data_IF_291047264655
#
_entry.id   IF_291047264655
#
_cell.length_a   1.000
_cell.length_b   1.000
_cell.length_c   1.000
_cell.angle_alpha   90.00
_cell.angle_beta   90.00
_cell.angle_gamma   90.00
#
_symmetry.space_group_name_H-M   'P 1'
#
loop_
_entity.id
_entity.type
_entity.pdbx_description
1 polymer ?
#
# COMPACT_ATOMS: atom_id res chain seq x y z
N UNK A 1 -0.28 -16.11 -22.07
CA UNK A 1 0.59 -15.30 -20.70
C UNK A 1 0.15 -13.78 -20.91
N UNK A 2 -0.59 -12.80 -20.11
CA UNK A 2 -0.11 -11.86 -19.72
C UNK A 2 0.14 -11.46 -18.88
N UNK A 3 0.39 -9.59 -19.01
CA UNK A 3 0.49 -9.26 -17.94
C UNK A 3 -0.35 -7.75 -17.51
N UNK A 4 -0.40 -8.19 -16.02
CA UNK A 4 -1.85 -7.35 -15.42
C UNK A 4 -1.21 -6.56 -14.29
N UNK A 5 -1.52 -5.55 -14.15
CA UNK A 5 -1.71 -4.48 -13.27
C UNK A 5 -2.22 -4.00 -12.32
N UNK A 6 -2.45 -4.49 -10.86
CA UNK A 6 -3.51 -4.08 -10.09
C UNK A 6 -3.64 -3.01 -9.34
N UNK A 7 -4.56 -1.96 -8.76
CA UNK A 7 -4.17 -1.35 -8.35
C UNK A 7 -5.19 -1.50 -7.26
N UNK A 8 -4.41 -1.18 -5.77
CA UNK A 8 -5.33 -1.50 -4.75
C UNK A 8 -5.58 0.05 -3.83
N UNK A 9 -6.67 0.56 -3.79
CA UNK A 9 -6.58 1.83 -2.98
C UNK A 9 -6.92 1.37 -1.26
N UNK A 10 -6.63 2.89 -0.82
CA UNK A 10 -6.78 2.59 0.72
C UNK A 10 -7.41 1.60 1.63
N UNK A 11 -9.17 1.58 0.85
CA UNK A 11 -9.62 0.74 1.82
C UNK A 11 -9.49 -0.71 1.09
N UNK A 12 -9.01 -0.77 0.10
CA UNK A 12 -8.61 -2.12 -0.28
C UNK A 12 -7.40 -2.85 0.19
N UNK A 13 -6.86 -2.36 1.19
CA UNK A 13 -5.56 -2.50 1.86
C UNK A 13 -6.15 -2.09 3.68
N UNK A 14 -7.18 -1.81 3.70
CA UNK A 14 -7.18 -0.94 5.07
C UNK A 14 -6.89 -1.30 6.70
N UNK A 15 -6.87 -3.49 6.36
CA UNK A 15 -6.71 -4.47 7.67
C UNK A 15 -6.75 -5.54 6.68
N UNK A 16 -6.11 -6.21 8.06
CA UNK A 16 -5.36 -7.64 7.35
C UNK A 16 -6.37 -8.79 6.61
N UNK A 17 -7.55 -8.64 7.01
CA UNK A 17 -8.29 -9.28 6.14
C UNK A 17 -8.40 -8.77 4.38
N UNK A 18 -8.74 -6.90 4.02
CA UNK A 18 -8.67 -6.69 3.10
C UNK A 18 -6.81 -6.90 1.99
N UNK A 19 -6.03 -7.19 3.22
CA UNK A 19 -4.57 -7.34 2.32
C UNK A 19 -4.56 -8.73 2.49
N UNK A 20 -5.15 -9.77 2.95
CA UNK A 20 -4.89 -11.45 2.45
C UNK A 20 -5.93 -11.32 1.29
N UNK A 21 -7.11 -11.04 0.82
CA UNK A 21 -7.78 -10.84 -0.13
C UNK A 21 -7.15 -10.01 -1.25
N UNK A 22 -6.32 -8.79 -1.09
CA UNK A 22 -5.68 -8.34 -2.25
C UNK A 22 -4.84 -9.27 -2.60
N UNK A 23 -3.51 -9.98 -1.74
CA UNK A 23 -2.48 -10.94 -2.06
C UNK A 23 -2.86 -12.29 -2.75
N UNK A 24 -4.48 -12.74 -2.24
CA UNK A 24 -5.22 -13.83 -3.24
C UNK A 24 -5.16 -13.76 -4.59
N UNK A 25 -5.79 -12.37 -4.39
CA UNK A 25 -6.14 -12.04 -6.13
C UNK A 25 -4.70 -11.75 -7.14
N UNK A 26 -3.72 -11.20 -6.29
CA UNK A 26 -2.29 -11.33 -7.41
C UNK A 26 -2.08 -12.71 -7.48
N UNK A 27 -1.95 -13.51 -6.47
CA UNK A 27 -1.67 -15.05 -6.49
C UNK A 27 -2.35 -15.93 -7.36
N UNK A 28 -3.54 -15.65 -7.82
CA UNK A 28 -4.74 -16.03 -8.46
C UNK A 28 -3.97 -16.19 -10.10
N UNK A 29 -3.69 -14.62 -10.22
CA UNK A 29 -3.44 -14.29 -11.32
C UNK A 29 -2.31 -15.09 -11.65
N UNK A 30 -1.29 -15.04 -10.85
CA UNK A 30 0.03 -16.02 -10.78
C UNK A 30 0.00 -16.93 -11.81
N UNK A 31 -0.60 -17.66 -10.84
CA UNK A 31 -1.26 -19.17 -10.89
C UNK A 31 -1.82 -19.61 -12.40
N UNK A 32 -2.62 -18.46 -12.44
CA UNK A 32 -2.70 -18.84 -14.14
C UNK A 32 -1.73 -18.49 -15.42
N UNK A 33 -0.51 -18.46 -14.78
CA UNK A 33 0.92 -18.25 -15.73
C UNK A 33 0.73 -16.97 -16.34
N UNK A 34 0.09 -15.99 -15.93
CA UNK A 34 0.25 -14.46 -16.00
C UNK A 34 1.38 -14.37 -14.66
N UNK A 35 1.74 -12.74 -15.67
CA UNK A 35 2.90 -12.01 -14.89
C UNK A 35 2.00 -10.84 -13.83
N UNK A 36 2.57 -10.12 -12.91
CA UNK A 36 1.62 -9.86 -12.39
C UNK A 36 2.37 -8.73 -11.23
N UNK A 37 1.93 -7.41 -11.32
CA UNK A 37 2.43 -6.45 -10.66
C UNK A 37 1.31 -5.43 -9.84
N UNK A 38 1.50 -5.68 -8.58
CA UNK A 38 0.35 -4.82 -7.65
C UNK A 38 1.19 -3.51 -7.00
N UNK A 39 0.19 -2.79 -7.44
CA UNK A 39 0.52 -1.43 -7.05
C UNK A 39 -0.86 -0.97 -5.46
N UNK A 40 0.20 -0.56 -4.48
CA UNK A 40 -0.90 -0.38 -3.11
C UNK A 40 -0.54 0.85 -2.72
N UNK A 41 -1.40 1.16 -2.63
CA UNK A 41 -1.61 2.65 -1.55
C UNK A 41 -1.49 2.40 -0.53
N UNK A 42 -0.88 3.44 0.23
CA UNK A 42 -1.23 3.38 1.69
C UNK A 42 -2.73 3.33 2.64
N UNK A 43 -2.73 2.38 3.47
CA UNK A 43 -4.52 1.92 4.28
C UNK A 43 -4.91 3.35 5.18
N UNK A 44 -6.48 3.33 4.14
CA UNK A 44 -7.34 3.93 4.68
C UNK A 44 -6.89 4.98 6.00
N UNK A 45 -7.28 6.26 5.98
CA UNK A 45 -6.71 7.18 7.33
C UNK A 45 -4.99 7.53 7.64
N UNK A 46 -4.66 6.20 6.98
CA UNK A 46 -2.87 6.23 7.44
C UNK A 46 -2.30 7.75 6.97
N UNK A 47 -2.48 7.99 5.63
CA UNK A 47 -1.93 9.24 5.23
C UNK A 47 -2.37 10.47 6.21
N UNK A 48 -3.03 10.74 6.19
CA UNK A 48 -3.85 11.18 7.13
C UNK A 48 -3.58 11.82 8.48
N UNK A 49 -2.93 10.37 9.10
CA UNK A 49 -2.75 10.18 10.23
C UNK A 49 -1.02 10.81 10.54
N UNK A 50 -0.42 10.33 9.76
CA UNK A 50 1.18 10.84 9.04
C UNK A 50 0.87 12.57 8.85
N UNK A 51 0.28 13.19 8.36
CA UNK A 51 0.26 14.15 8.09
C UNK A 51 -0.12 14.95 9.08
N UNK A 52 -1.44 14.39 10.04
CA UNK A 52 -1.56 15.51 11.33
C UNK A 52 -0.32 15.22 12.51
N UNK A 53 0.75 14.24 12.41
CA UNK A 53 1.76 13.93 13.23
C UNK A 53 2.78 15.02 12.84
N UNK A 54 3.05 15.17 11.20
CA UNK A 54 4.08 15.79 10.95
C UNK A 54 3.66 17.12 11.04
N UNK A 55 2.78 17.98 11.16
CA UNK A 55 1.96 19.32 11.73
C UNK A 55 2.35 19.41 12.72
N UNK A 56 1.91 18.77 13.75
CA UNK A 56 2.19 19.17 15.17
C UNK A 56 3.79 19.16 15.08
N UNK A 57 5.00 18.45 14.73
CA UNK A 57 6.49 18.22 14.84
C UNK A 57 6.65 19.78 13.80
N UNK A 58 6.28 20.34 12.82
CA UNK A 58 6.23 21.06 12.01
C UNK A 58 5.50 22.04 11.36
N UNK A 59 4.56 23.09 11.97
CA UNK A 59 3.11 23.55 10.92
C UNK A 59 3.60 24.10 10.17
N UNK A 60 4.64 23.94 9.20
CA UNK A 60 4.76 24.70 7.84
C UNK A 60 5.56 23.68 7.03
N UNK A 61 5.72 22.00 7.69
CA UNK A 61 5.68 20.90 7.20
C UNK A 61 5.54 21.17 5.28
N UNK A 62 6.74 20.88 4.55
CA UNK A 62 7.02 20.32 3.06
C UNK A 62 7.91 19.73 2.63
N UNK A 63 8.39 19.57 1.59
CA UNK A 63 9.33 19.30 0.85
C UNK A 63 9.65 17.40 0.86
N UNK A 64 10.97 17.56 1.37
CA UNK A 64 11.31 15.77 0.79
C UNK A 64 11.17 15.14 1.87
N UNK A 65 11.53 16.20 3.61
CA UNK A 65 11.08 15.28 4.66
C UNK A 65 9.36 14.97 4.57
N UNK A 66 8.51 15.95 4.47
CA UNK A 66 7.41 15.43 4.59
C UNK A 66 6.79 14.17 3.13
N UNK A 67 7.49 13.90 1.81
CA UNK A 67 7.26 13.03 1.13
C UNK A 67 8.57 11.82 1.50
N UNK A 68 8.85 11.75 2.02
CA UNK A 68 9.56 10.68 3.00
C UNK A 68 8.76 9.86 3.87
N UNK A 69 8.05 10.51 5.12
CA UNK A 69 7.24 10.44 5.66
C UNK A 69 5.81 9.50 5.16
N UNK A 70 5.42 10.26 4.48
CA UNK A 70 4.15 10.34 3.91
C UNK A 70 4.47 8.89 3.57
N UNK A 71 5.66 8.39 2.60
CA UNK A 71 5.77 7.47 1.74
C UNK A 71 6.02 5.68 2.36
N UNK A 72 6.22 6.08 3.98
CA UNK A 72 6.24 4.99 4.63
C UNK A 72 4.90 3.96 4.66
N UNK A 73 3.37 5.10 4.21
CA UNK A 73 2.63 3.98 4.92
C UNK A 73 2.16 3.24 3.53
N UNK A 74 2.63 3.52 1.75
CA UNK A 74 2.35 2.64 1.06
C UNK A 74 3.60 1.22 1.43
N UNK A 75 5.02 1.80 1.84
CA UNK A 75 5.73 0.56 2.41
C UNK A 75 5.64 0.22 3.21
N UNK A 76 4.71 0.49 4.02
CA UNK A 76 3.98 -0.69 5.02
C UNK A 76 2.45 -1.54 3.86
N UNK A 77 1.90 -1.01 3.28
CA UNK A 77 1.26 -1.89 2.62
C UNK A 77 1.85 -2.98 1.63
N UNK A 78 2.48 -2.66 1.69
CA UNK A 78 3.59 -3.53 0.43
C UNK A 78 4.47 -4.85 1.40
N UNK A 79 4.57 -4.17 2.26
CA UNK A 79 5.38 -4.74 2.88
C UNK A 79 4.61 -6.24 3.70
N UNK A 80 3.47 -5.70 4.16
CA UNK A 80 2.37 -6.50 4.69
C UNK A 80 1.77 -7.58 3.61
N UNK A 81 1.44 -7.08 2.34
CA UNK A 81 1.30 -7.60 1.27
C UNK A 81 1.86 -9.33 0.99
N UNK A 82 3.28 -8.38 0.93
CA UNK A 82 4.70 -9.36 0.71
C UNK A 82 4.25 -10.62 1.72
N UNK A 83 3.79 -10.37 2.97
CA UNK A 83 3.58 -11.21 4.49
C UNK A 83 2.70 -11.92 3.59
N UNK A 84 1.71 -11.24 3.07
CA UNK A 84 0.44 -12.24 2.80
C UNK A 84 0.81 -12.90 1.82
N UNK A 85 1.61 -12.66 0.69
CA UNK A 85 1.35 -13.61 -0.26
C UNK A 85 2.33 -14.78 -0.17
N UNK A 86 2.90 -14.91 1.05
CA UNK A 86 3.62 -16.18 1.80
C UNK A 86 3.08 -17.54 1.79
#
# INVERSE_FOLDING_TARGET
MARYVYKFGGTSVADARRLYAAARKLAAAQRQGNEVIGVLSARAGQTDALLALAREVDPDCSGRELDALLSTGEQCSIALCAMALR
#
